data_IF_378762055179
#
_entry.id   IF_378762055179
#
_cell.length_a   1.000
_cell.length_b   1.000
_cell.length_c   1.000
_cell.angle_alpha   90.00
_cell.angle_beta   90.00
_cell.angle_gamma   90.00
#
_symmetry.space_group_name_H-M   'P 1'
#
loop_
_entity.id
_entity.type
_entity.pdbx_description
1 polymer ?
#
# COMPACT_ATOMS: atom_id res chain seq x y z
N UNK A 1 -5.12 -34.25 8.35
CA UNK A 1 -5.83 -33.34 9.09
C UNK A 1 -4.62 -32.22 9.63
N UNK A 2 -3.23 -32.93 9.44
CA UNK A 2 -2.05 -31.97 10.35
C UNK A 2 -1.49 -31.28 9.18
N UNK A 3 -1.56 -31.68 7.94
CA UNK A 3 -0.59 -30.61 6.65
C UNK A 3 -0.95 -29.35 6.62
N UNK A 4 -2.33 -28.70 6.97
CA UNK A 4 -2.95 -27.76 6.96
C UNK A 4 -2.63 -26.86 8.30
N UNK A 5 -2.97 -27.42 9.10
CA UNK A 5 -2.77 -26.09 10.41
C UNK A 5 -1.18 -26.31 10.63
N UNK A 6 -0.60 -27.27 10.13
CA UNK A 6 1.37 -27.02 10.07
C UNK A 6 1.90 -25.76 9.04
N UNK A 7 0.87 -26.10 7.94
CA UNK A 7 1.40 -24.75 6.93
C UNK A 7 0.78 -23.40 7.46
N UNK A 8 -0.24 -22.65 8.09
CA UNK A 8 -0.75 -21.90 8.68
C UNK A 8 -0.12 -22.26 9.77
N UNK A 9 0.27 -22.32 10.75
CA UNK A 9 1.29 -22.32 11.76
C UNK A 9 2.96 -21.54 11.91
N UNK A 10 3.46 -22.17 10.29
CA UNK A 10 4.49 -21.50 9.78
C UNK A 10 4.45 -20.37 8.89
N UNK A 11 3.09 -20.03 8.56
CA UNK A 11 2.85 -18.53 7.39
C UNK A 11 3.25 -17.89 8.69
N UNK A 12 1.94 -18.20 9.94
CA UNK A 12 1.97 -17.32 11.03
C UNK A 12 3.34 -16.28 11.61
N UNK A 13 4.24 -17.71 11.67
CA UNK A 13 5.63 -17.72 12.03
C UNK A 13 6.19 -16.58 11.42
N UNK A 14 6.32 -17.25 10.17
CA UNK A 14 7.09 -16.05 9.46
C UNK A 14 6.59 -14.69 9.02
N UNK A 15 5.25 -14.53 9.61
CA UNK A 15 4.32 -13.34 9.52
C UNK A 15 5.20 -12.41 10.34
N UNK A 16 5.33 -13.13 11.76
CA UNK A 16 5.65 -12.38 12.74
C UNK A 16 7.68 -12.27 13.10
N UNK A 17 7.77 -13.18 12.58
CA UNK A 17 9.24 -12.66 12.00
C UNK A 17 9.62 -11.69 10.85
N UNK A 18 9.10 -11.87 9.87
CA UNK A 18 9.16 -10.32 9.45
C UNK A 18 8.87 -9.06 9.76
N UNK A 19 7.90 -8.71 10.25
CA UNK A 19 7.21 -8.02 10.77
C UNK A 19 8.15 -7.41 11.45
N UNK A 20 8.71 -8.68 12.91
CA UNK A 20 9.60 -8.03 13.74
C UNK A 20 11.29 -7.40 13.43
N UNK A 21 11.59 -8.25 12.11
CA UNK A 21 12.61 -7.91 11.38
C UNK A 21 12.47 -5.85 10.76
N UNK A 22 11.32 -6.41 10.19
CA UNK A 22 11.07 -5.04 9.44
C UNK A 22 10.99 -3.82 10.10
N UNK A 23 10.22 -3.47 11.48
CA UNK A 23 10.33 -2.99 12.96
C UNK A 23 11.64 -2.86 13.45
N UNK A 24 12.52 -3.88 13.82
CA UNK A 24 13.93 -3.18 14.20
C UNK A 24 14.95 -2.57 13.32
N UNK A 25 14.34 -2.47 11.92
CA UNK A 25 15.29 -1.48 11.57
C UNK A 25 15.23 -0.52 11.56
N UNK A 26 13.92 0.19 11.52
CA UNK A 26 13.92 2.09 11.82
C UNK A 26 14.35 2.30 12.87
N UNK A 27 13.70 1.27 14.18
CA UNK A 27 14.22 1.75 15.37
C UNK A 27 15.78 2.07 15.89
N UNK A 28 16.44 1.08 15.33
CA UNK A 28 18.17 1.01 15.08
C UNK A 28 18.33 1.92 14.36
N UNK A 29 18.01 2.48 13.44
CA UNK A 29 18.22 3.21 12.48
C UNK A 29 17.99 4.73 13.13
N UNK A 30 16.95 5.08 13.58
CA UNK A 30 16.33 6.15 14.52
C UNK A 30 17.45 6.37 15.60
N UNK A 31 17.74 5.34 16.46
CA UNK A 31 18.86 5.10 17.64
C UNK A 31 19.99 5.82 17.15
N UNK A 32 20.66 4.81 16.17
CA UNK A 32 21.76 5.70 15.74
C UNK A 32 21.81 7.01 15.27
N UNK A 33 20.95 7.34 14.30
CA UNK A 33 20.43 9.25 13.97
C UNK A 33 20.38 9.99 15.08
N UNK A 34 20.28 9.82 16.09
CA UNK A 34 19.66 10.26 17.69
C UNK A 34 21.09 10.68 17.81
N UNK A 35 21.86 9.48 18.21
CA UNK A 35 22.89 9.54 19.30
C UNK A 35 24.05 10.61 18.18
N UNK A 36 23.82 10.21 16.56
CA UNK A 36 24.68 11.11 15.45
C UNK A 36 24.41 12.61 15.89
N UNK A 37 23.28 13.05 15.91
CA UNK A 37 22.52 14.46 15.90
C UNK A 37 23.18 15.41 16.74
N UNK A 38 23.09 14.38 18.00
CA UNK A 38 23.44 14.98 19.62
C UNK A 38 25.28 15.43 19.21
N UNK A 39 25.68 14.56 18.51
CA UNK A 39 27.20 14.44 18.50
C UNK A 39 27.89 15.65 17.81
N UNK A 40 27.01 16.01 16.91
CA UNK A 40 26.87 16.75 15.70
C UNK A 40 26.43 18.35 16.36
N UNK A 41 25.49 18.41 17.18
CA UNK A 41 24.85 19.44 17.54
C UNK A 41 26.06 20.30 18.81
N UNK A 42 26.31 18.89 19.60
CA UNK A 42 27.68 19.15 20.31
C UNK A 42 29.36 20.33 19.55
N UNK A 43 29.24 19.66 18.48
CA UNK A 43 30.20 19.85 17.43
C UNK A 43 29.98 21.48 16.96
N UNK A 44 28.73 21.87 16.74
CA UNK A 44 28.30 22.70 16.33
C UNK A 44 27.90 22.57 15.06
N UNK A 45 27.74 21.41 14.66
CA UNK A 45 28.05 20.99 12.86
C UNK A 45 26.36 21.10 12.63
N UNK A 46 25.67 22.24 12.29
CA UNK A 46 23.91 22.58 12.40
C UNK A 46 23.41 21.53 11.12
N UNK A 47 24.27 21.65 9.98
CA UNK A 47 23.88 20.83 9.01
C UNK A 47 23.45 19.68 9.22
N UNK A 48 24.47 18.67 9.76
CA UNK A 48 24.71 17.23 9.74
C UNK A 48 23.53 17.06 10.79
N UNK A 49 23.49 17.79 12.18
CA UNK A 49 22.79 17.86 12.91
C UNK A 49 20.71 17.49 12.13
N UNK A 50 20.65 19.02 11.20
CA UNK A 50 19.30 18.78 10.39
C UNK A 50 19.58 17.23 9.41
N UNK A 51 20.19 16.90 9.16
CA UNK A 51 20.16 15.56 8.32
C UNK A 51 19.42 14.42 9.23
N UNK A 52 20.34 14.35 10.40
CA UNK A 52 20.09 13.48 10.67
C UNK A 52 18.44 12.95 11.47
N UNK A 53 18.33 14.74 12.26
CA UNK A 53 17.03 14.57 12.71
C UNK A 53 15.77 14.16 11.13
N UNK A 54 15.85 15.04 10.14
CA UNK A 54 15.46 14.22 8.95
C UNK A 54 15.14 12.80 8.82
N UNK A 55 16.57 12.49 8.68
CA UNK A 55 16.65 10.91 9.09
C UNK A 55 15.24 10.19 10.00
N UNK A 56 15.34 10.97 11.63
CA UNK A 56 14.69 10.14 12.37
C UNK A 56 12.97 10.55 11.61
N UNK A 57 12.38 11.23 11.39
CA UNK A 57 11.51 11.99 10.55
C UNK A 57 10.99 10.86 9.97
N UNK A 58 11.32 10.45 8.65
CA UNK A 58 11.37 9.75 7.84
C UNK A 58 11.08 7.80 8.46
N UNK A 59 12.21 8.17 9.25
CA UNK A 59 11.69 6.11 9.85
C UNK A 59 10.47 6.77 10.86
N UNK A 60 10.36 7.33 11.59
CA UNK A 60 9.28 7.19 12.38
C UNK A 60 8.26 7.39 11.65
N UNK A 61 8.13 7.84 10.96
CA UNK A 61 6.48 8.07 9.41
C UNK A 61 6.52 6.66 8.82
N UNK A 62 7.99 6.25 8.56
CA UNK A 62 7.72 5.02 7.65
C UNK A 62 7.42 3.71 9.06
N UNK A 63 7.50 3.64 10.59
CA UNK A 63 7.51 2.94 11.38
C UNK A 63 5.46 3.29 11.79
N UNK A 64 5.23 4.11 11.07
CA UNK A 64 3.44 4.78 11.44
C UNK A 64 2.97 4.06 10.36
N UNK A 65 3.97 3.87 9.40
CA UNK A 65 2.59 3.21 8.55
C UNK A 65 2.90 1.46 8.50
N UNK A 66 3.87 1.24 8.86
CA UNK A 66 3.98 -0.57 8.63
C UNK A 66 3.39 -0.84 10.15
N UNK A 67 2.93 0.11 10.97
CA UNK A 67 2.19 -0.72 12.17
C UNK A 67 0.40 -0.28 11.68
N UNK A 68 0.48 0.76 10.95
CA UNK A 68 -1.32 0.74 10.24
C UNK A 68 -1.34 -0.39 9.43
N UNK A 69 -0.60 -0.65 7.98
CA UNK A 69 -0.80 -1.88 7.65
C UNK A 69 -0.72 -3.02 8.37
N UNK A 70 -0.03 -3.79 9.13
CA UNK A 70 0.00 -4.27 10.31
C UNK A 70 -1.52 -4.61 10.75
N UNK A 71 -1.93 -3.35 11.22
CA UNK A 71 -3.30 -3.28 12.33
C UNK A 71 -4.59 -3.62 10.76
N UNK A 72 -4.48 -3.11 9.77
CA UNK A 72 -5.23 -3.35 8.65
C UNK A 72 -5.16 -5.02 8.24
N UNK A 73 -4.32 -5.42 8.30
CA UNK A 73 -4.06 -6.83 7.93
C UNK A 73 -4.37 -7.80 8.99
N UNK A 74 -4.59 -7.12 10.19
CA UNK A 74 -4.83 -8.26 11.28
C UNK A 74 -6.53 -8.21 11.55
N UNK A 75 -7.06 -6.99 11.28
CA UNK A 75 -8.36 -6.77 10.96
C UNK A 75 -9.27 -7.36 10.11
N UNK A 76 -8.59 -7.53 9.08
CA UNK A 76 -9.23 -8.16 7.51
C UNK A 76 -9.16 -9.62 7.66
N UNK A 77 -8.06 -10.58 8.87
CA UNK A 77 -7.89 -11.54 9.17
C UNK A 77 -9.22 -12.33 10.14
N UNK A 78 -9.25 -11.00 11.40
CA UNK A 78 -10.15 -11.60 12.19
C UNK A 78 -11.65 -11.09 11.84
N UNK A 79 -12.04 -10.45 11.45
CA UNK A 79 -13.23 -9.73 10.89
C UNK A 79 -13.66 -10.32 10.28
N UNK A 80 -15.36 -10.55 10.08
CA UNK A 80 -16.12 -10.53 8.96
C UNK A 80 -16.52 -9.63 8.40
N UNK A 81 -16.26 -9.39 6.85
CA UNK A 81 -16.64 -8.11 5.77
C UNK A 81 -17.83 -7.43 6.43
N UNK A 82 -18.44 -6.41 6.95
CA UNK A 82 -19.48 -5.61 7.27
C UNK A 82 -19.84 -5.09 6.04
N UNK A 83 -20.98 -5.53 4.94
CA UNK A 83 -21.34 -5.02 3.59
C UNK A 83 -22.38 -4.15 4.06
N UNK A 84 -22.53 -2.57 3.36
CA UNK A 84 -22.91 -1.59 3.28
C UNK A 84 -23.51 -1.29 1.91
N UNK A 85 -24.53 -0.83 1.39
CA UNK A 85 -24.82 -0.18 0.28
C UNK A 85 -24.21 1.20 0.04
N UNK A 86 -23.37 1.25 -0.49
CA UNK A 86 -22.18 3.05 -0.42
C UNK A 86 -21.97 3.23 -1.52
N UNK A 87 -22.01 4.41 -1.70
CA UNK A 87 -21.38 5.28 -3.28
C UNK A 87 -20.14 4.97 -3.07
N UNK A 88 -19.67 3.84 -4.05
CA UNK A 88 -18.43 3.93 -4.21
C UNK A 88 -17.28 5.12 -4.90
N UNK A 89 -18.27 5.66 -5.64
CA UNK A 89 -17.64 6.96 -6.05
C UNK A 89 -17.08 8.45 -4.91
N UNK A 90 -18.15 8.48 -4.01
CA UNK A 90 -17.72 8.90 -2.41
C UNK A 90 -16.59 8.85 -2.22
N UNK A 91 -16.23 7.36 -1.65
CA UNK A 91 -14.81 6.55 -1.42
C UNK A 91 -13.79 6.86 -1.87
N UNK A 92 -13.98 6.87 -3.36
CA UNK A 92 -12.44 7.40 -3.77
C UNK A 92 -12.14 8.93 -3.90
N UNK A 93 -13.47 9.22 -3.96
CA UNK A 93 -13.21 11.22 -4.33
C UNK A 93 -12.76 11.21 -2.71
N UNK A 94 -12.93 10.55 -1.31
CA UNK A 94 -12.66 10.95 0.00
C UNK A 94 -11.01 10.49 -0.03
N UNK A 95 -10.56 9.22 -0.73
CA UNK A 95 -9.11 9.31 -0.52
C UNK A 95 -8.47 10.20 -1.15
N UNK A 96 -8.66 10.42 -2.32
CA UNK A 96 -7.84 11.22 -3.55
C UNK A 96 -7.95 12.57 -2.74
N UNK A 97 -9.01 13.25 -1.77
CA UNK A 97 -8.31 14.40 -1.06
C UNK A 97 -7.80 14.29 0.02
N UNK A 98 -7.51 12.59 0.27
CA UNK A 98 -6.47 12.73 1.47
C UNK A 98 -5.16 12.65 1.44
N UNK A 99 -4.92 12.54 -0.10
CA UNK A 99 -3.36 12.55 -0.78
C UNK A 99 -3.03 14.24 -0.55
N UNK A 100 -1.54 14.19 -0.29
CA UNK A 100 -0.86 15.05 -0.46
C UNK A 100 -1.07 16.32 -1.69
N UNK A 101 -1.07 17.75 -1.87
CA UNK A 101 -1.41 18.43 -2.58
C UNK A 101 -0.42 18.13 -3.65
N UNK A 102 0.87 17.94 -4.06
CA UNK A 102 1.53 17.59 -5.04
C UNK A 102 1.17 16.41 -5.70
N UNK A 103 0.21 15.40 -4.90
CA UNK A 103 0.13 13.97 -5.53
C UNK A 103 -1.52 13.96 -6.45
N UNK A 104 -2.36 14.76 -5.41
CA UNK A 104 -4.25 14.97 -5.82
C UNK A 104 -4.17 15.66 -6.89
N UNK A 105 -2.85 16.89 -7.60
CA UNK A 105 -2.97 17.02 -8.98
C UNK A 105 -2.78 16.36 -9.89
N UNK A 106 -2.03 15.14 -9.84
CA UNK A 106 -1.67 14.45 -10.36
C UNK A 106 -2.93 13.14 -10.95
N UNK A 107 -3.72 13.41 -10.07
CA UNK A 107 -4.73 11.64 -10.27
C UNK A 107 -5.70 12.40 -11.32
N UNK A 108 -6.22 11.82 -12.21
CA UNK A 108 -7.28 11.74 -13.20
C UNK A 108 -8.24 11.70 -12.31
N UNK A 109 -9.56 11.43 -12.10
CA UNK A 109 -10.69 10.04 -11.67
C UNK A 109 -11.64 10.06 -12.76
N UNK A 110 -12.40 9.44 -13.23
CA UNK A 110 -13.50 9.26 -14.23
C UNK A 110 -14.10 8.49 -13.33
N UNK A 111 -15.69 8.15 -13.42
CA UNK A 111 -16.18 7.57 -12.54
C UNK A 111 -17.77 8.08 -13.24
N UNK A 112 -18.89 6.68 -13.30
CA UNK A 112 -20.04 7.36 -13.20
C UNK A 112 -20.22 7.01 -11.58
N UNK A 113 -21.61 7.39 -11.17
CA UNK A 113 -22.52 7.25 -9.85
C UNK A 113 -22.52 5.42 -9.59
N UNK A 114 -22.08 5.03 -8.72
CA UNK A 114 -21.81 3.47 -8.13
C UNK A 114 -22.14 3.50 -6.97
N UNK A 115 -23.83 2.69 -7.25
CA UNK A 115 -23.98 2.09 -5.66
C UNK A 115 -23.61 0.49 -5.37
N UNK A 116 -23.05 0.40 -4.62
CA UNK A 116 -22.73 -1.19 -4.51
C UNK A 116 -22.45 -1.74 -3.47
N UNK A 117 -23.56 -2.98 -2.83
CA UNK A 117 -22.90 -4.19 -1.32
C UNK A 117 -21.80 -4.55 -1.43
N UNK A 118 -21.02 -3.67 -0.31
CA UNK A 118 -19.58 -3.76 -0.42
C UNK A 118 -19.19 -3.51 1.36
N UNK A 119 -18.00 -3.47 2.10
CA UNK A 119 -17.61 -3.31 3.34
C UNK A 119 -16.60 -1.87 3.13
N UNK A 120 -17.31 -0.88 3.75
CA UNK A 120 -16.56 0.68 3.02
C UNK A 120 -15.10 0.85 3.34
N UNK A 121 -14.87 0.27 4.80
CA UNK A 121 -13.99 0.03 4.88
C UNK A 121 -12.92 -0.85 4.33
N UNK A 122 -12.97 -1.65 4.04
CA UNK A 122 -12.37 -2.39 2.90
C UNK A 122 -11.83 -2.09 1.73
N UNK A 123 -12.93 -1.43 0.92
CA UNK A 123 -12.99 -0.96 0.09
C UNK A 123 -12.22 0.44 0.20
N UNK A 124 -12.25 1.42 0.90
CA UNK A 124 -11.25 2.51 1.25
C UNK A 124 -9.80 1.64 1.27
N UNK A 125 -9.37 0.38 1.89
CA UNK A 125 -8.18 0.65 2.28
C UNK A 125 -7.52 0.00 0.85
N UNK A 126 -8.53 -0.80 0.26
CA UNK A 126 -8.09 -1.22 -1.56
C UNK A 126 -7.75 0.56 -2.17
N UNK A 127 -8.72 1.27 -2.11
CA UNK A 127 -7.90 2.45 -3.31
C UNK A 127 -7.33 3.00 -2.49
N UNK A 128 -6.89 3.43 -1.03
CA UNK A 128 -6.00 3.77 -0.42
C UNK A 128 -4.03 3.26 -0.82
N UNK A 129 -4.61 2.20 -0.29
CA UNK A 129 -3.33 1.38 -0.78
C UNK A 129 -2.64 1.39 -2.55
N UNK A 130 -3.77 1.07 -3.28
CA UNK A 130 -3.32 1.34 -4.62
C UNK A 130 -2.35 3.00 -5.37
N UNK A 131 -4.15 3.96 -4.49
CA UNK A 131 -3.20 5.02 -5.02
C UNK A 131 -2.03 5.74 -3.95
N UNK A 132 -1.67 5.24 -2.82
CA UNK A 132 0.17 5.33 -2.51
C UNK A 132 0.86 4.28 -3.25
N UNK A 133 0.38 3.27 -3.63
CA UNK A 133 1.41 2.62 -5.06
C UNK A 133 1.47 3.74 -5.85
N UNK A 134 0.93 3.42 -6.51
CA UNK A 134 0.46 4.67 -7.90
C UNK A 134 1.46 5.97 -7.80
N UNK A 135 1.29 6.76 -6.49
CA UNK A 135 1.98 7.91 -6.08
C UNK A 135 3.79 7.86 -5.95
N UNK A 136 3.80 6.59 -5.36
CA UNK A 136 5.47 6.14 -5.03
C UNK A 136 6.17 5.78 -6.25
N UNK A 137 5.51 5.11 -7.14
CA UNK A 137 6.28 4.36 -8.22
C UNK A 137 6.04 5.11 -9.32
N UNK A 138 5.42 5.96 -9.74
CA UNK A 138 5.40 6.78 -11.29
C UNK A 138 6.21 7.89 -10.69
N UNK A 139 6.78 8.41 -11.71
CA UNK A 139 7.63 9.85 -11.72
C UNK A 139 6.08 11.12 -11.00
N UNK A 140 6.83 11.67 -10.11
CA UNK A 140 6.17 13.38 -10.11
C UNK A 140 5.50 14.00 -10.89
N UNK A 141 6.01 13.90 -12.21
CA UNK A 141 5.63 14.84 -13.22
C UNK A 141 4.25 13.61 -13.89
N UNK A 142 4.24 12.75 -13.69
CA UNK A 142 3.18 11.75 -14.48
C UNK A 142 1.99 11.86 -13.94
N UNK A 143 0.41 11.74 -14.46
CA UNK A 143 -0.29 11.86 -14.54
C UNK A 143 -0.74 10.29 -13.79
N UNK A 144 -1.81 10.25 -12.99
CA UNK A 144 -2.62 8.55 -12.37
C UNK A 144 -3.87 8.59 -13.11
N UNK A 145 -4.43 7.66 -13.63
CA UNK A 145 -5.43 7.33 -13.69
C UNK A 145 -6.17 6.40 -12.86
N UNK A 146 -7.59 7.03 -12.88
CA UNK A 146 -8.58 6.13 -11.72
C UNK A 146 -9.64 6.05 -12.30
N UNK A 147 -10.08 5.01 -12.63
CA UNK A 147 -11.71 4.65 -13.45
C UNK A 147 -12.16 4.00 -12.47
N UNK A 148 -13.15 4.25 -12.42
CA UNK A 148 -14.42 3.43 -11.30
C UNK A 148 -15.94 3.40 -12.35
N UNK A 149 -16.11 2.06 -12.71
CA UNK A 149 -17.13 1.41 -14.15
C UNK A 149 -17.93 0.56 -13.74
N UNK A 150 -19.12 0.28 -13.90
CA UNK A 150 -19.92 -0.74 -14.51
C UNK A 150 -18.99 -1.83 -15.71
N UNK A 151 -18.57 -3.14 -15.68
CA UNK A 151 -18.31 -3.78 -16.70
C UNK A 151 -19.71 -5.12 -16.68
N UNK A 152 -20.58 -4.75 -17.07
CA UNK A 152 -21.93 -5.85 -17.47
C UNK A 152 -22.44 -5.45 -15.83
N UNK A 153 -22.56 -6.36 -15.27
CA UNK A 153 -23.06 -6.02 -13.32
C UNK A 153 -21.88 -6.06 -12.45
N UNK A 154 -20.88 -6.15 -12.75
CA UNK A 154 -19.60 -6.32 -12.11
C UNK A 154 -18.99 -4.63 -11.58
N UNK A 155 -18.83 -4.34 -11.06
CA UNK A 155 -17.72 -3.35 -10.94
C UNK A 155 -16.38 -3.04 -10.48
N UNK A 156 -15.73 -2.43 -12.19
CA UNK A 156 -14.67 -2.52 -11.87
C UNK A 156 -14.08 -0.96 -11.61
N UNK A 157 -12.68 -0.91 -10.52
CA UNK A 157 -11.74 0.09 -10.44
C UNK A 157 -10.67 -0.65 -10.69
N UNK A 158 -10.00 0.80 -11.46
CA UNK A 158 -8.55 0.55 -12.59
C UNK A 158 -7.89 1.60 -12.21
N UNK A 159 -6.47 1.36 -11.56
CA UNK A 159 -5.62 2.56 -10.93
C UNK A 159 -4.23 1.97 -12.24
N UNK A 160 -4.34 3.12 -13.01
CA UNK A 160 -2.91 3.15 -14.24
C UNK A 160 -1.94 3.93 -13.28
N UNK A 161 -0.42 3.90 -13.07
CA UNK A 161 0.62 4.60 -12.73
C UNK A 161 1.19 4.74 -13.97
N UNK A 162 2.15 5.71 -14.24
CA UNK A 162 3.01 5.61 -15.27
C UNK A 162 4.57 5.07 -14.59
N UNK A 163 4.92 4.64 -13.95
CA UNK A 163 5.87 4.51 -13.25
C UNK A 163 7.03 3.41 -14.40
N UNK A 164 7.80 2.96 -13.18
CA UNK A 164 9.11 1.92 -13.96
C UNK A 164 8.14 0.92 -13.93
N UNK A 165 7.25 0.17 -14.12
CA UNK A 165 6.20 -1.46 -14.38
C UNK A 165 7.36 -2.49 -13.31
N UNK A 166 6.55 -3.40 -13.83
CA UNK A 166 6.88 -4.68 -13.34
C UNK A 166 7.35 -5.80 -13.75
N UNK A 167 8.38 -6.50 -13.66
CA UNK A 167 8.26 -7.84 -14.12
C UNK A 167 7.24 -8.73 -14.39
N UNK A 168 7.37 -9.43 -15.44
CA UNK A 168 6.18 -10.73 -15.91
C UNK A 168 6.60 -11.60 -14.34
N UNK A 169 7.75 -12.13 -13.90
CA UNK A 169 8.20 -13.11 -12.89
C UNK A 169 8.25 -12.48 -11.29
N UNK A 170 7.44 -10.84 -11.46
CA UNK A 170 7.42 -10.48 -10.33
C UNK A 170 5.52 -9.88 -9.72
N UNK A 171 5.12 -10.18 -11.21
CA UNK A 171 3.49 -9.76 -11.12
C UNK A 171 2.94 -10.67 -10.29
N UNK A 172 3.01 -11.84 -10.12
CA UNK A 172 2.49 -12.83 -9.04
C UNK A 172 2.87 -12.71 -7.69
N UNK A 173 4.29 -11.83 -7.15
CA UNK A 173 4.42 -12.20 -6.16
C UNK A 173 4.55 -11.09 -5.40
N UNK A 174 3.96 -10.20 -5.88
CA UNK A 174 3.89 -8.56 -5.45
C UNK A 174 2.65 -8.75 -4.69
N UNK A 175 1.60 -9.73 -4.37
CA UNK A 175 0.68 -9.87 -3.64
C UNK A 175 1.05 -10.73 -2.57
N UNK A 176 2.83 -10.93 -2.49
CA UNK A 176 2.98 -11.86 -1.24
C UNK A 176 3.43 -10.55 0.22
N UNK A 177 3.28 -11.14 1.48
CA UNK A 177 3.46 -10.12 2.78
C UNK A 177 4.55 -10.18 2.28
N UNK A 178 5.25 -8.65 2.92
CA UNK A 178 6.88 -8.14 2.71
C UNK A 178 7.13 -8.26 1.00
N UNK A 179 6.85 -8.93 0.34
CA UNK A 179 7.41 -8.74 -1.18
C UNK A 179 7.94 -7.46 -1.41
N UNK A 180 9.19 -7.38 -2.03
CA UNK A 180 9.72 -6.10 -2.48
C UNK A 180 10.84 -6.63 -3.84
N UNK A 181 9.92 -5.77 -5.27
CA UNK A 181 11.08 -6.28 -6.48
C UNK A 181 12.19 -5.55 -6.00
N UNK A 182 12.25 -4.56 -5.03
CA UNK A 182 13.24 -3.40 -5.39
C UNK A 182 13.82 -3.09 -3.46
N UNK A 183 14.16 -3.73 -2.51
CA UNK A 183 14.28 -3.63 -1.04
C UNK A 183 14.61 -2.14 -0.99
N UNK A 184 15.88 -1.93 -1.37
CA UNK A 184 16.49 -0.44 -1.09
C UNK A 184 15.68 0.15 -1.52
N UNK A 185 15.31 0.64 -3.00
CA UNK A 185 14.37 1.50 -3.19
C UNK A 185 12.79 1.74 -2.92
N UNK A 186 12.46 0.84 -2.63
CA UNK A 186 10.88 0.59 -1.43
C UNK A 186 11.23 0.95 -0.37
N UNK A 187 12.58 0.95 0.51
CA UNK A 187 12.66 1.54 1.60
C UNK A 187 12.60 3.25 1.58
N UNK A 188 13.33 3.43 0.74
CA UNK A 188 13.60 4.77 0.09
C UNK A 188 12.26 5.88 0.35
N UNK A 189 11.26 5.08 -0.33
CA UNK A 189 10.06 5.17 -0.90
C UNK A 189 9.15 4.52 0.22
N UNK A 190 9.39 4.25 1.17
CA UNK A 190 8.89 4.04 2.53
C UNK A 190 7.52 2.84 2.17
N UNK A 191 8.01 2.11 1.25
CA UNK A 191 7.11 0.86 0.83
C UNK A 191 7.26 -0.03 2.15
N UNK A 192 6.02 -1.15 2.85
CA UNK A 192 6.26 -2.02 3.69
C UNK A 192 6.44 -3.08 3.26
N UNK A 193 5.58 -3.73 2.20
CA UNK A 193 5.54 -4.69 1.08
C UNK A 193 4.41 -5.41 1.88
N UNK A 194 3.58 -5.00 2.65
CA UNK A 194 1.99 -5.52 2.75
C UNK A 194 1.15 -5.03 2.34
N UNK A 195 0.89 -3.61 1.75
CA UNK A 195 -0.27 -3.17 0.99
C UNK A 195 -0.67 -3.84 0.06
N UNK A 196 -0.20 -4.14 -0.97
CA UNK A 196 -0.38 -4.88 -2.04
C UNK A 196 -1.49 -6.46 -1.61
N UNK A 197 -0.91 -7.20 -0.76
CA UNK A 197 -1.06 -8.34 0.36
C UNK A 197 -2.74 -7.85 1.21
N UNK A 198 -2.62 -6.71 1.48
CA UNK A 198 -3.72 -6.23 2.52
C UNK A 198 -4.78 -5.79 0.85
N UNK A 199 -4.25 -5.11 0.41
CA UNK A 199 -5.44 -5.16 -0.93
C UNK A 199 -6.09 -6.84 -1.92
N UNK A 200 -5.57 -7.46 -1.83
CA UNK A 200 -5.66 -9.05 -2.57
C UNK A 200 -6.99 -9.58 -1.28
N UNK A 201 -6.19 -9.42 -0.12
CA UNK A 201 -7.03 -10.34 0.88
C UNK A 201 -8.33 -9.05 0.86
N UNK A 202 -8.40 -8.02 0.56
CA UNK A 202 -10.11 -7.44 0.89
C UNK A 202 -10.92 -7.18 -0.30
N UNK A 203 -9.85 -7.61 -1.35
CA UNK A 203 -10.61 -7.45 -2.44
C UNK A 203 -11.58 -9.16 -2.63
N UNK A 204 -10.56 -10.54 -2.46
CA UNK A 204 -11.28 -11.29 -1.99
C UNK A 204 -12.42 -11.77 -1.13
N UNK A 205 -12.67 -11.08 0.18
CA UNK A 205 -13.23 -11.19 0.85
C UNK A 205 -14.64 -10.92 0.83
N UNK A 206 -14.44 -9.09 -0.05
CA UNK A 206 -15.33 -9.04 -0.62
C UNK A 206 -16.52 -9.62 -1.81
N UNK A 207 -16.13 -10.56 -2.50
CA UNK A 207 -16.20 -11.41 -3.69
C UNK A 207 -15.84 -10.75 -4.77
N UNK A 208 -14.25 -10.10 -4.43
CA UNK A 208 -14.07 -9.54 -6.03
C UNK A 208 -12.23 -10.72 -6.49
N UNK A 209 -11.99 -9.86 -7.51
CA UNK A 209 -10.36 -10.25 -7.87
C UNK A 209 -9.56 -9.20 -8.56
N UNK A 210 -8.39 -9.40 -7.98
CA UNK A 210 -7.49 -8.22 -8.48
C UNK A 210 -6.32 -9.02 -9.58
N UNK A 211 -5.92 -7.76 -10.67
CA UNK A 211 -5.44 -8.47 -11.96
C UNK A 211 -4.19 -7.33 -11.85
N UNK A 212 -2.74 -7.40 -12.25
CA UNK A 212 -2.13 -6.13 -12.64
C UNK A 212 -1.59 -6.33 -14.12
N UNK A 213 -1.12 -5.30 -15.18
CA UNK A 213 -0.97 -5.16 -16.03
C UNK A 213 0.28 -4.38 -16.03
N UNK A 214 1.18 -5.01 -16.70
CA UNK A 214 2.63 -3.95 -16.26
C UNK A 214 3.73 -4.42 -17.75
N UNK A 215 4.55 -3.53 -17.70
CA UNK A 215 5.77 -3.76 -18.83
C UNK A 215 6.70 -2.56 -18.12
N UNK A 216 8.21 -3.27 -17.78
CA UNK A 216 8.93 -2.52 -17.79
C UNK A 216 9.23 -1.20 -18.30
N UNK A 217 9.03 -0.45 -17.22
CA UNK A 217 9.46 1.02 -18.44
C UNK A 217 8.01 2.18 -18.55
N UNK A 218 6.98 1.28 -19.01
CA UNK A 218 5.43 1.28 -19.40
C UNK A 218 4.39 1.86 -17.86
N UNK A 219 5.12 1.50 -16.49
CA UNK A 219 3.64 1.55 -15.35
C UNK A 219 3.34 0.49 -15.66
N UNK A 220 2.30 0.38 -14.52
CA UNK A 220 1.36 -0.92 -13.97
C UNK A 220 -0.30 -0.08 -14.20
N UNK A 221 -1.31 -0.95 -14.47
CA UNK A 221 -2.25 -1.13 -13.87
C UNK A 221 -2.51 -1.86 -12.94
N UNK A 222 -3.56 -1.70 -12.16
CA UNK A 222 -4.03 -2.64 -11.33
C UNK A 222 -5.61 -2.23 -11.61
N UNK A 223 -6.25 -3.62 -11.72
CA UNK A 223 -7.27 -3.71 -12.06
C UNK A 223 -8.16 -4.54 -10.92
N UNK A 224 -9.05 -3.83 -10.18
CA UNK A 224 -9.91 -4.52 -9.42
C UNK A 224 -11.62 -4.85 -10.11
N UNK A 225 -12.13 -5.94 -9.77
CA UNK A 225 -13.01 -6.34 -10.24
C UNK A 225 -14.24 -6.98 -8.87
N UNK A 226 -15.39 -6.33 -8.64
CA UNK A 226 -16.23 -6.75 -7.87
C UNK A 226 -17.15 -7.69 -8.34
N UNK A 227 -17.48 -9.23 -8.20
CA UNK A 227 -18.86 -9.40 -8.93
C UNK A 227 -20.10 -9.43 -8.04
N UNK A 228 -21.24 -8.85 -8.86
CA UNK A 228 -22.81 -8.68 -8.24
C UNK A 228 -23.13 -10.06 -8.44
N UNK A 229 -23.27 -10.63 -7.09
CA UNK A 229 -24.14 -11.99 -6.62
C UNK A 229 -25.46 -11.93 -6.24
#
# INVERSE_FOLDING_TARGET
>A
MDNNSQNIDKLKQEFIANASHELKTPVTSIQLAVETAITALENSELEDTRKFLNQILIDSQRMTLLLSDLLDLSQLEVNDPIKELVNLKNIVEAEIRFLPEENKNRVNFESVDIDFLIDPDDFSMIVRNLLRNACNYSEKNKKIDVNLFFDNSDVVLTILDRGRGISKADQERIFERFYRVDKGRSRALGGTGIGLSIVKHAVERNNGNIQVKSNLGEGSEFIVKFFNT
#
